data_IF_470941107010
#
_entry.id   IF_470941107010
#
_cell.length_a   1.000
_cell.length_b   1.000
_cell.length_c   1.000
_cell.angle_alpha   90.00
_cell.angle_beta   90.00
_cell.angle_gamma   90.00
#
_symmetry.space_group_name_H-M   'P 1'
#
loop_
_entity.id
_entity.type
_entity.pdbx_description
1 polymer ?
#
# COMPACT_ATOMS: atom_id res chain seq x y z
N UNK A 1 13.65 29.24 -3.54
CA UNK A 1 13.02 28.37 -2.97
C UNK A 1 13.46 27.19 -3.72
N UNK A 2 14.16 25.79 -3.57
CA UNK A 2 14.55 24.83 -4.28
C UNK A 2 13.51 24.10 -4.80
N UNK A 3 12.84 23.74 -5.99
CA UNK A 3 12.04 23.74 -6.87
C UNK A 3 11.99 21.88 -6.72
N UNK A 4 10.75 21.37 -6.53
CA UNK A 4 10.71 19.71 -6.31
C UNK A 4 11.31 19.16 -7.66
N UNK A 5 11.14 19.74 -8.66
CA UNK A 5 12.01 19.86 -10.10
C UNK A 5 12.95 19.26 -10.29
N UNK A 6 13.85 19.83 -9.15
CA UNK A 6 15.09 20.02 -9.13
C UNK A 6 15.58 18.64 -8.21
N UNK A 7 14.83 18.43 -7.30
CA UNK A 7 15.28 17.37 -6.25
C UNK A 7 14.91 15.97 -7.33
N UNK A 8 14.01 15.93 -8.13
CA UNK A 8 14.02 14.61 -8.62
C UNK A 8 14.68 14.24 -9.95
N UNK A 9 15.25 15.61 -10.77
CA UNK A 9 16.47 15.49 -11.46
C UNK A 9 17.56 15.41 -10.68
N UNK A 10 17.83 15.35 -9.58
CA UNK A 10 19.47 14.98 -8.89
C UNK A 10 18.64 13.92 -8.36
N UNK A 11 17.90 13.19 -8.12
CA UNK A 11 18.04 11.96 -7.86
C UNK A 11 18.03 10.93 -9.10
N UNK A 12 17.47 11.38 -10.03
CA UNK A 12 17.60 10.72 -11.86
C UNK A 12 19.42 10.65 -11.95
N UNK A 13 19.80 12.16 -11.37
CA UNK A 13 21.25 11.94 -12.30
C UNK A 13 22.13 10.94 -11.35
N UNK A 14 21.76 10.90 -10.11
CA UNK A 14 23.05 10.33 -9.35
C UNK A 14 22.77 8.94 -10.07
N UNK A 15 21.00 8.41 -10.00
CA UNK A 15 21.11 6.56 -10.46
C UNK A 15 21.60 6.43 -11.77
N UNK A 16 21.73 7.44 -12.67
CA UNK A 16 22.57 7.46 -13.87
C UNK A 16 23.65 7.63 -13.77
N UNK A 17 24.85 7.94 -13.10
CA UNK A 17 25.92 8.25 -12.82
C UNK A 17 26.52 6.88 -12.05
N UNK A 18 26.05 6.40 -10.90
CA UNK A 18 25.67 5.47 -10.46
C UNK A 18 25.82 3.78 -11.53
N UNK A 19 24.98 4.15 -12.47
CA UNK A 19 24.73 2.58 -13.28
C UNK A 19 24.25 1.18 -12.46
N UNK A 20 23.33 1.85 -11.36
CA UNK A 20 23.04 1.04 -10.70
C UNK A 20 21.93 0.19 -11.19
N UNK A 21 21.39 -0.85 -11.73
CA UNK A 21 19.72 -1.51 -12.50
C UNK A 21 19.03 -1.76 -10.86
N UNK A 22 20.12 -2.28 -10.14
CA UNK A 22 19.45 -2.57 -8.64
C UNK A 22 19.47 -1.61 -7.94
N UNK A 23 18.29 -1.12 -6.82
CA UNK A 23 18.47 -0.19 -6.17
C UNK A 23 17.73 -0.77 -4.54
N UNK A 24 18.59 -0.94 -4.16
CA UNK A 24 17.90 -1.33 -2.17
C UNK A 24 18.06 -0.12 -1.42
N UNK A 25 18.32 -0.80 -0.16
CA UNK A 25 18.27 0.14 1.17
C UNK A 25 19.24 1.12 1.32
N UNK A 26 20.54 0.36 0.80
CA UNK A 26 21.71 1.48 0.51
C UNK A 26 21.94 2.28 0.01
N UNK A 27 21.57 2.08 -1.60
CA UNK A 27 21.40 3.03 -2.81
C UNK A 27 20.62 4.19 -2.20
N UNK A 28 18.84 3.79 -2.11
CA UNK A 28 18.19 4.67 -1.32
C UNK A 28 18.70 5.92 -0.42
N UNK A 29 19.79 5.54 0.69
CA UNK A 29 20.65 6.01 1.73
C UNK A 29 21.86 7.00 1.06
N UNK A 30 22.25 6.46 0.10
CA UNK A 30 23.57 6.66 -1.00
C UNK A 30 22.40 8.43 -1.54
N UNK A 31 21.70 8.22 -2.00
CA UNK A 31 20.68 9.28 -2.49
C UNK A 31 20.60 10.15 -1.35
N UNK A 32 19.76 10.24 -0.53
CA UNK A 32 19.70 10.60 0.30
C UNK A 32 20.45 11.42 1.52
N UNK A 33 21.88 11.10 1.29
CA UNK A 33 22.85 11.46 1.60
C UNK A 33 23.65 12.78 0.69
N UNK A 34 23.71 12.57 -0.46
CA UNK A 34 23.62 13.05 -1.72
C UNK A 34 22.42 14.55 -1.57
N UNK A 35 21.77 14.50 -1.82
CA UNK A 35 20.33 14.93 -1.79
C UNK A 35 20.65 16.34 -0.32
N UNK A 36 21.22 15.79 0.87
CA UNK A 36 21.59 16.33 2.00
C UNK A 36 22.81 17.16 1.98
N UNK A 37 23.78 16.69 0.79
CA UNK A 37 24.63 17.51 0.41
C UNK A 37 24.25 18.57 -0.09
N UNK A 38 23.75 18.81 -1.66
CA UNK A 38 23.20 19.57 -2.25
C UNK A 38 22.35 20.93 -1.33
N UNK A 39 21.32 20.04 -0.50
CA UNK A 39 20.22 20.96 -0.05
C UNK A 39 20.30 21.50 1.54
N UNK A 40 21.01 21.44 2.15
CA UNK A 40 21.65 21.32 3.36
C UNK A 40 20.97 20.15 4.65
N UNK A 41 21.59 20.03 6.01
CA UNK A 41 21.36 19.22 6.48
C UNK A 41 19.62 19.15 7.32
N UNK A 42 18.90 19.89 6.56
CA UNK A 42 17.38 20.35 6.91
C UNK A 42 16.86 19.43 5.69
N UNK A 43 16.91 18.58 4.78
CA UNK A 43 16.20 17.80 3.76
C UNK A 43 15.96 16.61 4.52
N UNK A 44 14.47 16.61 4.03
CA UNK A 44 13.67 15.40 4.52
C UNK A 44 13.43 14.61 3.50
N UNK A 45 13.91 14.73 2.42
CA UNK A 45 13.82 14.00 1.41
C UNK A 45 13.24 12.65 1.73
N UNK A 46 11.99 11.92 1.76
CA UNK A 46 11.98 10.57 2.33
C UNK A 46 12.75 9.47 1.75
N UNK A 47 12.95 8.26 2.06
CA UNK A 47 13.76 7.48 1.15
C UNK A 47 11.98 6.74 0.34
N UNK A 48 11.00 6.53 0.67
CA UNK A 48 9.89 5.99 0.15
C UNK A 48 9.95 7.16 -1.34
N UNK A 49 10.14 8.44 -1.04
CA UNK A 49 9.75 9.26 -2.50
C UNK A 49 11.20 8.97 -3.14
N UNK A 50 12.40 8.85 -3.00
CA UNK A 50 13.49 8.28 -3.67
C UNK A 50 13.12 6.72 -4.30
N UNK A 51 12.70 5.90 -4.19
CA UNK A 51 12.56 5.18 -3.99
C UNK A 51 11.14 4.86 -5.44
N UNK A 52 10.05 5.77 -4.70
CA UNK A 52 9.27 6.15 -6.06
C UNK A 52 9.72 6.46 -7.11
N UNK A 53 10.58 7.54 -7.35
CA UNK A 53 10.43 8.28 -8.40
C UNK A 53 12.32 7.75 -9.15
N UNK A 54 12.99 7.01 -8.78
CA UNK A 54 13.62 5.70 -9.03
C UNK A 54 12.74 4.52 -9.75
N UNK A 55 11.75 4.16 -9.44
CA UNK A 55 10.84 3.00 -9.68
C UNK A 55 9.94 3.67 -11.04
N UNK A 56 9.81 5.01 -11.01
CA UNK A 56 8.86 5.84 -11.99
C UNK A 56 10.41 6.10 -13.48
N UNK A 57 11.07 5.84 -13.10
CA UNK A 57 12.60 5.97 -14.17
C UNK A 57 12.98 4.60 -14.55
N UNK A 58 12.25 3.52 -14.09
CA UNK A 58 12.15 2.26 -14.58
C UNK A 58 13.47 1.34 -13.85
N UNK A 59 13.96 1.71 -12.91
CA UNK A 59 14.88 0.89 -11.74
C UNK A 59 14.37 -0.04 -11.36
N UNK A 60 14.78 -1.55 -10.79
CA UNK A 60 14.83 -2.35 -9.96
C UNK A 60 14.94 -2.13 -8.38
N UNK A 61 13.56 -1.76 -8.05
CA UNK A 61 13.45 -1.05 -6.09
C UNK A 61 13.04 -2.47 -5.30
N UNK A 62 14.44 -2.72 -4.64
CA UNK A 62 14.42 -3.63 -3.87
C UNK A 62 13.85 -3.19 -2.65
N UNK A 63 13.13 -2.31 -2.29
CA UNK A 63 12.91 -1.33 -0.99
C UNK A 63 11.63 -1.57 0.06
N UNK A 64 11.56 -2.45 1.17
CA UNK A 64 10.19 -2.76 1.56
C UNK A 64 10.31 -1.33 2.40
N UNK A 65 8.89 -0.94 2.16
CA UNK A 65 8.30 0.10 2.55
C UNK A 65 6.73 -0.06 2.48
N UNK A 66 5.82 0.92 3.62
CA UNK A 66 4.65 0.73 3.50
C UNK A 66 4.24 1.71 2.10
N UNK A 67 4.83 2.74 1.80
CA UNK A 67 4.73 3.45 0.86
C UNK A 67 5.16 2.97 -0.57
N UNK A 68 5.80 1.59 -0.69
CA UNK A 68 6.77 1.68 -1.97
C UNK A 68 6.26 0.25 -2.70
N UNK A 69 5.71 0.02 -3.69
CA UNK A 69 5.22 -1.17 -3.90
C UNK A 69 6.21 -1.89 -4.52
N UNK A 70 6.38 -3.14 -3.98
CA UNK A 70 7.49 -4.28 -4.06
C UNK A 70 7.82 -4.21 -5.26
N UNK A 71 8.86 -4.42 -5.58
CA UNK A 71 9.49 -4.52 -7.09
C UNK A 71 9.08 -6.39 -7.04
N UNK A 72 8.32 -6.21 -8.81
CA UNK A 72 7.86 -7.70 -9.46
C UNK A 72 8.08 -8.28 -10.48
N UNK A 73 8.68 -9.21 -10.50
CA UNK A 73 8.48 -9.65 -12.37
C UNK A 73 7.40 -9.75 -13.28
N UNK A 74 7.01 -9.53 -14.33
CA UNK A 74 6.12 -10.32 -14.94
C UNK A 74 6.15 -11.84 -14.94
N UNK A 75 5.07 -12.27 -14.80
CA UNK A 75 3.55 -11.80 -14.93
C UNK A 75 2.93 -11.35 -13.61
N UNK A 76 3.56 -11.48 -12.89
CA UNK A 76 3.30 -11.10 -11.54
C UNK A 76 3.08 -9.02 -10.67
N UNK A 77 4.17 -8.47 -11.76
CA UNK A 77 3.81 -7.19 -12.08
C UNK A 77 2.95 -6.66 -12.44
N UNK A 78 2.18 -7.20 -13.70
CA UNK A 78 0.62 -6.62 -14.27
C UNK A 78 -0.43 -6.93 -13.31
N UNK A 79 -0.29 -8.31 -13.28
CA UNK A 79 -1.52 -9.00 -12.48
C UNK A 79 -1.76 -7.95 -10.92
N UNK A 80 -0.65 -7.74 -10.47
CA UNK A 80 -0.74 -7.15 -8.84
C UNK A 80 -0.32 -5.42 -9.19
N UNK A 81 -0.54 -4.66 -10.20
CA UNK A 81 -0.68 -3.51 -10.55
C UNK A 81 -1.82 -2.73 -9.61
N UNK A 82 -2.02 -2.09 -8.87
CA UNK A 82 -2.67 -1.01 -8.72
C UNK A 82 -3.99 -1.87 -7.71
N UNK A 83 -3.63 -3.27 -7.40
CA UNK A 83 -4.52 -4.00 -6.62
C UNK A 83 -4.73 -3.06 -5.59
N UNK A 84 -3.95 -2.67 -4.34
CA UNK A 84 -3.14 -2.34 -3.51
C UNK A 84 -4.08 -0.96 -3.06
N UNK A 85 -5.34 -0.31 -3.84
CA UNK A 85 -5.94 0.89 -3.98
C UNK A 85 -7.21 0.93 -3.12
N UNK A 86 -7.16 1.67 -2.02
CA UNK A 86 -8.62 2.09 -1.02
C UNK A 86 -8.59 3.36 -0.04
N UNK A 87 -9.51 3.66 -0.45
CA UNK A 87 -10.00 5.07 0.14
C UNK A 87 -10.70 5.07 1.12
N UNK A 88 -11.48 3.99 1.43
CA UNK A 88 -13.11 4.03 2.25
C UNK A 88 -13.30 2.76 2.27
N UNK A 89 -14.04 2.06 3.44
CA UNK A 89 -14.66 0.78 3.18
C UNK A 89 -15.31 -0.48 1.82
N UNK A 90 -15.65 0.52 1.30
CA UNK A 90 -15.79 0.16 0.13
C UNK A 90 -14.94 0.10 -0.63
N UNK A 91 -13.73 0.63 -1.08
CA UNK A 91 -13.14 0.20 -2.09
C UNK A 91 -12.03 -0.42 -1.31
N UNK A 92 -11.83 -0.69 0.36
CA UNK A 92 -10.78 -1.69 0.75
C UNK A 92 -11.60 -3.02 0.56
N UNK A 93 -13.15 -3.70 0.64
CA UNK A 93 -13.55 -4.54 0.13
C UNK A 93 -13.15 -5.26 -0.74
N UNK A 94 -13.59 -3.79 -2.49
CA UNK A 94 -13.11 -3.98 -3.98
C UNK A 94 -11.84 -5.11 -4.19
N UNK A 95 -10.36 -4.28 -3.10
CA UNK A 95 -9.11 -4.12 -3.07
C UNK A 95 -8.88 -5.60 -2.42
N UNK A 96 -9.49 -6.27 -1.80
CA UNK A 96 -9.32 -7.42 -1.28
C UNK A 96 -10.21 -8.64 -1.99
N UNK A 97 -11.24 -8.56 -2.50
CA UNK A 97 -11.91 -9.19 -3.29
C UNK A 97 -10.73 -9.29 -4.79
N UNK A 98 -10.38 -8.40 -5.31
CA UNK A 98 -9.18 -8.76 -6.37
C UNK A 98 -7.77 -9.33 -5.55
N UNK A 99 -7.64 -9.00 -4.61
CA UNK A 99 -6.41 -9.44 -4.45
C UNK A 99 -5.88 -11.02 -3.40
N UNK A 100 -7.48 -11.24 -3.37
CA UNK A 100 -7.62 -12.70 -2.48
C UNK A 100 -8.43 -13.42 -4.28
N UNK A 101 -8.53 -12.99 -5.03
CA UNK A 101 -8.96 -13.90 -6.41
C UNK A 101 -7.17 -14.33 -7.38
N UNK A 102 -6.57 -13.18 -6.71
CA UNK A 102 -4.66 -13.38 -7.34
C UNK A 102 -4.18 -14.66 -6.38
N UNK A 103 -4.55 -14.38 -5.30
CA UNK A 103 -4.05 -15.32 -4.25
C UNK A 103 -4.76 -16.75 -4.36
N UNK A 104 -5.93 -16.85 -4.71
CA UNK A 104 -6.51 -18.20 -5.36
C UNK A 104 -5.78 -18.80 -6.27
N UNK A 105 -5.82 -17.91 -7.52
CA UNK A 105 -5.43 -18.14 -8.87
C UNK A 105 -3.82 -18.47 -8.57
N UNK A 106 -3.08 -18.51 -7.64
CA UNK A 106 -1.71 -18.55 -7.50
C UNK A 106 -1.46 -19.56 -6.78
N UNK A 107 -2.19 -19.80 -5.70
CA UNK A 107 -2.52 -20.93 -4.67
C UNK A 107 -2.59 -22.45 -5.38
N UNK A 108 -4.10 -22.11 -6.25
CA UNK A 108 -4.51 -23.66 -7.46
C UNK A 108 -3.11 -24.04 -8.12
N UNK A 109 -2.63 -23.21 -9.11
CA UNK A 109 -1.38 -23.33 -9.72
C UNK A 109 -0.26 -24.05 -8.81
N UNK A 110 -0.52 -24.04 -7.51
CA UNK A 110 0.75 -23.96 -6.71
C UNK A 110 2.19 -23.11 -7.00
N UNK A 111 1.39 -21.95 -7.15
CA UNK A 111 3.09 -21.39 -7.62
C UNK A 111 3.08 -20.10 -6.10
N UNK A 112 4.29 -20.48 -5.40
CA UNK A 112 4.34 -20.03 -4.14
C UNK A 112 4.87 -18.80 -4.28
N UNK A 113 5.83 -18.14 -5.07
CA UNK A 113 6.02 -16.89 -5.65
C UNK A 113 4.87 -16.08 -5.26
N UNK A 114 3.99 -15.94 -7.05
CA UNK A 114 2.55 -15.24 -6.59
C UNK A 114 1.81 -15.22 -5.62
N UNK A 115 1.49 -16.49 -4.52
CA UNK A 115 1.11 -16.74 -3.33
C UNK A 115 2.18 -15.46 -2.47
N UNK A 116 3.08 -15.34 -2.51
CA UNK A 116 3.80 -14.62 -1.46
C UNK A 116 3.79 -13.13 -1.87
N UNK A 117 3.79 -13.02 -3.31
CA UNK A 117 3.67 -11.33 -3.47
C UNK A 117 2.11 -11.35 -3.24
N UNK A 118 1.49 -12.03 -3.31
CA UNK A 118 -0.25 -11.13 -2.50
C UNK A 118 -0.43 -11.45 -1.54
N UNK A 119 0.11 -12.23 -0.40
CA UNK A 119 0.26 -12.16 1.19
C UNK A 119 1.32 -10.59 1.32
N UNK A 120 2.31 -10.24 0.75
CA UNK A 120 3.12 -9.04 1.36
C UNK A 120 2.19 -7.75 0.49
N UNK A 121 1.88 -7.76 -0.34
CA UNK A 121 0.88 -6.54 -0.53
C UNK A 121 -0.56 -6.54 0.80
N UNK A 122 -0.74 -7.35 0.80
CA UNK A 122 -1.90 -7.61 1.97
C UNK A 122 -1.22 -7.12 3.48
N UNK A 123 -0.14 -7.22 3.94
CA UNK A 123 0.74 -6.85 4.76
C UNK A 123 0.77 -5.63 4.48
N UNK A 124 1.47 -5.17 3.46
CA UNK A 124 1.29 -3.61 2.93
C UNK A 124 0.43 -2.59 2.95
N UNK A 125 -0.96 -3.14 2.54
CA UNK A 125 -2.20 -2.82 2.91
C UNK A 125 -2.60 -2.62 4.41
N UNK A 126 -2.74 -3.53 5.44
CA UNK A 126 -2.74 -3.47 6.77
C UNK A 126 -1.75 -2.29 7.26
N UNK A 127 -0.36 -2.64 6.96
CA UNK A 127 0.31 -1.11 7.35
C UNK A 127 0.41 0.07 7.01
N UNK A 128 -0.18 0.34 5.43
CA UNK A 128 -1.04 1.47 5.08
C UNK A 128 -1.90 2.26 5.93
N UNK A 129 -3.31 1.21 6.32
CA UNK A 129 -4.13 1.81 7.00
C UNK A 129 -4.18 1.98 8.65
N UNK A 130 -3.35 0.93 9.30
CA UNK A 130 -2.98 0.99 10.29
C UNK A 130 -1.94 2.40 10.50
N UNK A 131 -0.97 3.10 9.98
CA UNK A 131 -0.25 4.20 9.84
C UNK A 131 -1.41 5.62 9.43
N UNK A 132 -2.47 5.26 9.16
CA UNK A 132 -3.40 6.03 8.87
C UNK A 132 -4.64 6.26 10.01
N UNK A 133 -4.58 5.36 10.60
CA UNK A 133 -5.86 5.33 12.03
C UNK A 133 -4.81 5.93 13.12
N UNK A 134 -3.35 5.49 12.94
CA UNK A 134 -2.57 6.85 13.51
C UNK A 134 -2.11 8.28 13.84
N UNK A 135 -2.92 7.97 12.77
CA UNK A 135 -2.34 9.85 12.35
C UNK A 135 -3.17 10.84 12.90
N UNK A 136 -2.44 11.78 13.53
CA UNK A 136 -3.55 12.79 14.16
C UNK A 136 -3.93 13.45 12.83
N UNK A 137 -3.25 14.06 11.99
CA UNK A 137 -4.03 14.53 10.73
C UNK A 137 -4.97 14.35 10.17
N UNK A 138 -5.49 12.71 10.74
CA UNK A 138 -7.21 12.21 10.00
C UNK A 138 -8.24 12.48 10.76
N UNK A 139 -9.16 12.32 10.37
CA UNK A 139 -10.15 13.08 11.61
C UNK A 139 -10.74 11.69 12.20
N UNK A 140 -11.04 11.99 13.51
CA UNK A 140 -11.48 10.68 13.90
C UNK A 140 -12.22 9.44 13.64
N UNK A 141 -13.52 10.06 12.85
CA UNK A 141 -14.38 9.10 12.10
C UNK A 141 -13.38 8.46 10.89
N UNK A 142 -12.41 8.99 9.88
CA UNK A 142 -11.77 8.13 9.31
C UNK A 142 -10.68 7.60 10.10
N UNK A 143 -9.97 8.00 11.26
CA UNK A 143 -9.21 6.86 11.96
C UNK A 143 -9.93 5.83 12.31
N UNK A 144 -11.04 5.81 12.92
CA UNK A 144 -12.23 4.93 13.00
C UNK A 144 -12.05 3.47 11.72
N UNK A 145 -12.14 4.06 10.24
CA UNK A 145 -13.13 3.23 9.01
C UNK A 145 -11.17 2.47 8.74
N UNK A 146 -10.13 3.47 9.07
CA UNK A 146 -8.68 3.00 8.50
C UNK A 146 -8.67 1.89 10.08
N UNK A 147 -9.02 2.05 11.22
CA UNK A 147 -8.43 0.43 12.21
C UNK A 147 -9.38 -0.57 11.35
N UNK A 148 -10.76 0.05 10.93
CA UNK A 148 -11.57 -1.00 10.74
C UNK A 148 -10.71 -1.95 9.55
N UNK A 149 -10.54 -1.43 8.28
CA UNK A 149 -9.72 -1.71 6.96
C UNK A 149 -8.67 -2.22 7.60
N UNK A 150 -7.75 -2.33 8.34
CA UNK A 150 -6.72 -2.65 9.16
C UNK A 150 -6.92 -4.31 9.58
N UNK A 151 -8.32 -3.98 10.35
CA UNK A 151 -8.66 -5.53 10.95
C UNK A 151 -9.34 -6.42 9.89
N UNK A 152 -9.46 -5.93 8.58
CA UNK A 152 -10.01 -6.68 7.71
C UNK A 152 -8.92 -6.99 7.31
N UNK A 153 -7.64 -6.28 6.49
CA UNK A 153 -6.42 -7.10 6.35
C UNK A 153 -5.82 -8.32 6.93
N UNK A 154 -6.08 -7.55 8.08
CA UNK A 154 -5.44 -8.72 9.48
C UNK A 154 -6.43 -10.28 9.45
N UNK A 155 -7.42 -10.03 9.34
CA UNK A 155 -7.98 -11.77 9.02
C UNK A 155 -7.95 -12.09 7.85
N UNK A 156 -8.13 -11.37 6.61
CA UNK A 156 -7.63 -12.12 5.45
C UNK A 156 -6.02 -12.51 5.44
N UNK A 157 -5.44 -12.05 6.00
CA UNK A 157 -3.87 -12.76 6.11
C UNK A 157 -4.03 -14.05 7.55
N UNK A 158 -4.74 -13.72 8.39
CA UNK A 158 -5.11 -15.50 9.24
C UNK A 158 -6.06 -16.51 8.67
N UNK A 159 -7.01 -15.77 8.38
CA UNK A 159 -8.25 -16.57 7.70
C UNK A 159 -8.56 -16.50 6.21
N UNK A 160 -7.58 -16.61 4.99
CA UNK A 160 -7.76 -16.03 3.84
C UNK A 160 -9.28 -16.51 3.15
N UNK A 161 -9.36 -18.09 3.25
CA UNK A 161 -10.63 -18.66 3.02
C UNK A 161 -11.70 -18.57 3.32
N UNK A 162 -11.90 -17.75 4.51
CA UNK A 162 -13.13 -18.14 5.24
C UNK A 162 -13.16 -16.76 5.12
N UNK A 163 -12.43 -15.21 4.87
CA UNK A 163 -12.94 -14.00 5.11
C UNK A 163 -13.58 -13.56 4.57
N UNK A 164 -14.35 -13.72 3.65
CA UNK A 164 -15.53 -13.10 3.04
C UNK A 164 -16.93 -13.41 3.72
N UNK A 165 -16.89 -14.69 4.22
CA UNK A 165 -18.02 -14.86 5.37
C UNK A 165 -17.95 -14.47 6.12
N UNK A 166 -16.82 -14.61 7.15
CA UNK A 166 -16.49 -13.51 7.84
C UNK A 166 -16.72 -11.86 8.26
N UNK A 167 -16.91 -11.68 6.32
CA UNK A 167 -16.76 -10.26 6.93
C UNK A 167 -18.18 -10.07 6.18
N UNK A 168 -19.15 -10.04 5.97
CA UNK A 168 -20.52 -10.25 5.58
C UNK A 168 -20.90 -10.56 7.13
N UNK A 169 -20.98 -11.61 7.97
CA UNK A 169 -21.21 -11.25 9.10
C UNK A 169 -20.74 -10.32 10.20
N UNK A 170 -19.67 -9.45 9.58
CA UNK A 170 -18.94 -8.80 10.22
C UNK A 170 -19.72 -7.04 10.30
N UNK A 171 -20.00 -6.90 8.61
CA UNK A 171 -20.97 -5.70 8.41
C UNK A 171 -22.12 -5.65 9.00
N UNK A 172 -23.13 -7.01 9.30
CA UNK A 172 -24.10 -7.03 9.94
C UNK A 172 -23.56 -7.05 11.84
N UNK A 173 -23.19 -6.47 12.20
CA UNK A 173 -22.63 -6.72 13.61
C UNK A 173 -22.96 -5.47 13.90
N UNK A 174 -24.04 -5.16 15.46
CA UNK A 174 -24.54 -4.15 15.41
C UNK A 174 -23.03 -3.08 15.90
N UNK A 175 -21.89 -3.61 16.24
CA UNK A 175 -20.94 -2.73 16.66
C UNK A 175 -20.75 -2.14 15.02
N UNK A 176 -20.38 -2.58 13.74
CA UNK A 176 -20.60 -2.46 12.79
C UNK A 176 -21.35 -0.86 12.16
N UNK A 177 -22.88 -1.87 12.42
CA UNK A 177 -23.83 -0.76 11.73
C UNK A 177 -23.90 0.81 12.85
N UNK A 178 -24.03 0.75 14.07
CA UNK A 178 -23.59 1.70 14.30
C UNK A 178 -22.90 2.91 14.38
N UNK A 179 -21.19 2.22 13.93
CA UNK A 179 -20.07 2.89 14.00
C UNK A 179 -20.00 3.33 12.35
N UNK A 180 -20.53 3.14 11.72
CA UNK A 180 -20.09 2.74 10.01
C UNK A 180 -21.58 3.61 9.23
N UNK A 181 -22.97 2.89 10.20
CA UNK A 181 -24.42 2.62 9.20
C UNK A 181 -25.22 3.87 9.27
N UNK A 182 -25.18 4.30 10.97
CA UNK A 182 -25.97 4.71 12.07
C UNK A 182 -25.88 6.11 12.33
N UNK A 183 -26.13 7.33 12.11
CA UNK A 183 -27.19 8.35 12.47
C UNK A 183 -26.83 9.38 11.49
N UNK A 184 -28.40 9.50 11.03
CA UNK A 184 -27.93 10.72 9.84
C UNK A 184 -28.17 10.05 7.96
N UNK A 185 -29.33 9.90 7.54
CA UNK A 185 -29.57 9.78 6.72
C UNK A 185 -28.86 10.50 5.57
N UNK A 186 -27.42 10.15 5.01
CA UNK A 186 -26.93 10.54 4.10
C UNK A 186 -26.11 9.24 3.72
N UNK A 187 -26.57 8.36 2.91
CA UNK A 187 -25.71 7.19 2.05
C UNK A 187 -24.01 6.46 2.60
N UNK A 188 -23.40 6.16 3.96
CA UNK A 188 -22.21 6.03 4.01
C UNK A 188 -21.45 4.89 3.40
N UNK A 189 -22.30 3.83 3.35
CA UNK A 189 -21.75 2.79 2.40
C UNK A 189 -23.45 1.71 1.92
N UNK A 190 -23.57 1.93 0.54
CA UNK A 190 -24.16 1.10 0.25
C UNK A 190 -23.83 -0.43 -0.12
N UNK A 191 -23.68 -1.45 0.34
CA UNK A 191 -23.56 -3.06 0.25
C UNK A 191 -24.04 -2.81 -1.47
N UNK A 192 -22.83 -3.74 -2.04
CA UNK A 192 -23.21 -3.39 -3.69
C UNK A 192 -24.44 -4.45 -3.84
N UNK A 193 -25.36 -4.64 -4.75
CA UNK A 193 -26.43 -5.21 -4.83
C UNK A 193 -26.12 -7.30 -5.13
N UNK A 194 -26.85 -7.58 -4.83
CA UNK A 194 -26.85 -9.10 -4.91
C UNK A 194 -26.64 -9.37 -6.76
#
# INVERSE_FOLDING_TARGET
>A
MPNARNKKDRILDFHRAQGLERVGLREIRAVEAELRRCYGPDDRTSPSYIANVLREAGAEVHYRSRFVDPWMEEPYASELKGVLGFRDLASAEICLRKLDAIYRKYREISDRVGTSLARELAIKGKQRAESLASSPRVSSEKRLEKKEIAGWFRVWLEISDLFFDWLELRKQSEEFQRTFIGRDGNHRFAPPPA
#
